data_IF_583582484812
#
_entry.id   IF_583582484812
#
_cell.length_a   1.000
_cell.length_b   1.000
_cell.length_c   1.000
_cell.angle_alpha   90.00
_cell.angle_beta   90.00
_cell.angle_gamma   90.00
#
_symmetry.space_group_name_H-M   'P 1'
#
loop_
_entity.id
_entity.type
_entity.pdbx_description
1 polymer ?
#
# COMPACT_ATOMS: atom_id res chain seq x y z
N UNK A 1 -11.20 -0.28 -17.54
CA UNK A 1 -10.35 -0.97 -18.52
C UNK A 1 -9.57 -2.21 -17.68
N UNK A 2 -9.62 -3.11 -17.98
CA UNK A 2 -8.37 -3.98 -17.76
C UNK A 2 -7.34 -4.55 -18.22
N UNK A 3 -6.65 -5.01 -17.66
CA UNK A 3 -5.29 -5.10 -18.12
C UNK A 3 -4.66 -7.05 -18.14
N UNK A 4 -4.95 -7.47 -18.88
CA UNK A 4 -4.18 -8.92 -19.25
C UNK A 4 -2.82 -9.10 -19.14
N UNK A 5 -2.13 -9.89 -18.14
CA UNK A 5 -0.56 -10.01 -18.67
C UNK A 5 -0.42 -10.90 -19.14
N UNK A 6 -0.12 -11.37 -20.35
CA UNK A 6 0.63 -12.32 -21.24
C UNK A 6 1.64 -13.14 -20.34
N UNK A 7 1.75 -14.10 -20.01
CA UNK A 7 2.77 -15.38 -19.69
C UNK A 7 2.83 -16.52 -20.46
N UNK A 8 3.65 -17.36 -20.20
CA UNK A 8 3.98 -17.97 -21.19
C UNK A 8 3.00 -19.47 -20.65
N UNK A 9 2.22 -20.44 -21.46
CA UNK A 9 2.19 -21.77 -20.24
C UNK A 9 2.49 -22.42 -20.01
N UNK A 10 2.36 -22.76 -18.85
CA UNK A 10 3.55 -23.91 -18.10
C UNK A 10 4.31 -22.62 -17.36
N UNK A 11 4.12 -21.23 -17.27
CA UNK A 11 4.82 -20.77 -16.47
C UNK A 11 4.88 -20.94 -14.41
N UNK A 12 5.51 -20.79 -13.91
CA UNK A 12 5.37 -21.06 -12.69
C UNK A 12 4.91 -19.59 -11.85
N UNK A 13 4.19 -19.78 -10.89
CA UNK A 13 3.26 -18.76 -9.96
C UNK A 13 4.17 -17.30 -9.59
N UNK A 14 5.33 -17.88 -8.94
CA UNK A 14 6.39 -16.69 -9.09
C UNK A 14 6.92 -15.96 -9.92
N UNK A 15 6.86 -16.76 -11.50
CA UNK A 15 6.94 -15.82 -12.62
C UNK A 15 5.71 -14.90 -12.71
N UNK A 16 4.05 -15.49 -12.28
CA UNK A 16 3.20 -14.68 -12.83
C UNK A 16 3.26 -14.02 -12.31
N UNK A 17 3.69 -13.89 -11.18
CA UNK A 17 3.39 -12.90 -10.09
C UNK A 17 4.80 -11.36 -10.52
N UNK A 18 5.71 -12.48 -10.77
CA UNK A 18 6.62 -11.04 -11.08
C UNK A 18 6.37 -10.14 -12.18
N UNK A 19 5.72 -11.29 -13.15
CA UNK A 19 5.32 -9.98 -14.85
C UNK A 19 3.94 -9.71 -14.50
N UNK A 20 3.19 -9.83 -13.47
CA UNK A 20 1.89 -8.61 -13.19
C UNK A 20 2.30 -7.65 -11.89
N UNK A 21 3.17 -8.14 -10.94
CA UNK A 21 4.03 -6.84 -10.53
C UNK A 21 4.91 -5.90 -11.09
N UNK A 22 5.11 -6.15 -11.89
CA UNK A 22 6.04 -5.31 -13.47
C UNK A 22 4.73 -4.39 -13.63
N UNK A 23 4.40 -5.50 -14.66
CA UNK A 23 2.67 -4.17 -15.58
C UNK A 23 2.54 -3.31 -14.73
N UNK A 24 1.53 -3.77 -12.76
CA UNK A 24 1.23 -2.98 -12.27
C UNK A 24 2.10 -1.89 -11.50
N UNK A 25 3.51 -2.15 -11.34
CA UNK A 25 4.52 -0.94 -10.94
C UNK A 25 4.46 -0.19 -12.34
N UNK A 26 4.76 -0.53 -13.54
CA UNK A 26 4.21 0.20 -14.82
C UNK A 26 2.80 1.28 -14.88
N UNK A 27 1.96 0.90 -14.43
CA UNK A 27 0.70 1.45 -14.43
C UNK A 27 0.51 2.60 -13.83
N UNK A 28 0.82 2.42 -11.99
CA UNK A 28 0.94 3.14 -10.87
C UNK A 28 1.52 4.07 -11.46
N UNK A 29 3.00 4.04 -11.76
CA UNK A 29 3.84 4.89 -11.77
C UNK A 29 3.51 6.46 -12.66
N UNK A 30 2.62 5.46 -13.68
CA UNK A 30 1.71 6.87 -15.08
C UNK A 30 0.54 7.17 -14.55
N UNK A 31 0.26 6.03 -13.36
CA UNK A 31 -1.31 7.22 -12.50
C UNK A 31 -1.15 8.01 -11.51
N UNK A 32 0.26 8.34 -10.75
CA UNK A 32 0.41 9.28 -9.98
C UNK A 32 1.01 10.36 -9.93
N UNK A 33 0.70 11.36 -9.65
CA UNK A 33 1.06 12.90 -10.02
C UNK A 33 1.01 13.60 -8.93
N UNK A 34 1.45 14.37 -9.32
CA UNK A 34 2.02 15.63 -7.77
C UNK A 34 0.35 15.82 -6.79
N UNK A 35 0.96 16.09 -5.73
CA UNK A 35 -0.66 16.63 -4.56
C UNK A 35 -0.79 14.65 -3.76
N UNK A 36 -0.62 13.83 -4.66
CA UNK A 36 -1.63 12.76 -4.70
C UNK A 36 -1.39 11.68 -3.06
N UNK A 37 -2.50 11.17 -2.56
CA UNK A 37 -2.40 10.33 -1.71
C UNK A 37 -2.49 9.43 -2.31
N UNK A 38 -1.57 8.44 -2.04
CA UNK A 38 -1.41 6.59 -2.42
C UNK A 38 -2.03 5.61 -1.72
N UNK A 39 -3.18 5.30 -1.39
CA UNK A 39 -3.31 4.06 -0.12
C UNK A 39 -2.55 2.57 -0.92
N UNK A 40 -1.77 1.89 0.21
CA UNK A 40 -1.11 0.62 -0.17
C UNK A 40 -1.66 -0.36 1.32
N UNK A 41 -2.69 -1.49 0.65
CA UNK A 41 -2.41 -2.66 1.49
C UNK A 41 -1.24 -3.73 1.40
N UNK A 42 -0.25 -3.69 2.77
CA UNK A 42 0.64 -4.45 2.64
C UNK A 42 0.43 -5.76 2.37
N UNK A 43 1.50 -6.42 1.32
CA UNK A 43 1.21 -7.97 1.35
C UNK A 43 2.15 -8.41 0.10
N UNK A 44 2.00 -9.73 0.17
CA UNK A 44 3.16 -10.38 -0.68
C UNK A 44 2.83 -10.17 -2.26
N UNK A 45 1.97 -9.37 -2.90
CA UNK A 45 1.80 -9.33 -4.29
C UNK A 45 2.05 -7.28 -4.03
N UNK A 46 1.55 -6.71 -3.09
CA UNK A 46 2.33 -5.19 -3.22
C UNK A 46 3.94 -5.15 -3.10
N UNK A 47 4.54 -6.23 -1.91
CA UNK A 47 5.38 -6.43 -1.79
C UNK A 47 6.34 -6.23 -3.24
N UNK A 48 6.16 -7.37 -4.07
CA UNK A 48 6.45 -7.68 -5.26
C UNK A 48 6.55 -6.54 -6.21
N UNK A 49 4.84 -5.83 -6.54
CA UNK A 49 5.10 -4.31 -6.76
C UNK A 49 6.20 -3.17 -6.47
N UNK A 50 6.50 -3.26 -5.38
CA UNK A 50 7.51 -2.13 -4.75
C UNK A 50 8.60 -2.67 -5.69
N UNK A 51 9.25 -3.58 -5.80
CA UNK A 51 10.31 -3.95 -6.46
C UNK A 51 10.54 -3.42 -7.41
N UNK A 52 9.39 -3.01 -8.72
CA UNK A 52 9.51 -2.77 -9.31
C UNK A 52 9.30 -1.40 -9.72
N UNK A 53 9.13 -0.59 -9.12
CA UNK A 53 8.80 0.80 -9.10
C UNK A 53 9.90 1.62 -9.62
N UNK A 54 9.40 2.03 -9.96
CA UNK A 54 10.68 3.26 -11.19
C UNK A 54 10.60 4.45 -10.64
N UNK A 55 11.76 5.22 -9.84
CA UNK A 55 11.86 6.31 -9.50
C UNK A 55 11.75 7.77 -10.37
N UNK A 56 10.39 8.39 -9.66
CA UNK A 56 10.02 9.79 -10.21
C UNK A 56 9.83 11.06 -9.28
N UNK A 57 10.23 11.92 -10.38
CA UNK A 57 10.08 12.83 -9.70
C UNK A 57 8.92 13.84 -9.31
N UNK A 58 8.28 13.40 -8.34
CA UNK A 58 6.93 14.44 -8.06
C UNK A 58 7.32 14.90 -6.88
N UNK A 59 6.21 16.14 -6.40
CA UNK A 59 5.94 16.62 -5.23
C UNK A 59 4.74 16.37 -4.38
N UNK A 60 4.69 16.39 -3.34
CA UNK A 60 3.41 16.47 -2.43
C UNK A 60 2.93 15.21 -2.32
N UNK A 61 3.51 14.35 -2.73
CA UNK A 61 3.08 12.32 -2.70
C UNK A 61 3.08 11.96 -1.34
N UNK A 62 1.97 11.59 -0.58
CA UNK A 62 2.09 10.86 0.10
C UNK A 62 1.67 9.47 0.25
N UNK A 63 2.32 8.62 0.62
CA UNK A 63 1.82 7.37 0.28
C UNK A 63 1.34 6.58 1.65
N UNK A 64 0.05 5.95 1.92
CA UNK A 64 -0.44 5.84 3.23
C UNK A 64 -0.67 4.20 3.26
N UNK A 65 -0.54 3.81 4.58
CA UNK A 65 -1.51 1.98 4.75
C UNK A 65 -2.93 2.10 4.76
N UNK A 66 -3.27 0.69 3.85
CA UNK A 66 -4.51 0.68 4.10
C UNK A 66 -4.97 -0.09 5.29
N UNK A 67 -4.31 -1.07 5.54
CA UNK A 67 -4.85 -2.19 6.65
C UNK A 67 -3.80 -1.77 7.76
N UNK A 68 -4.19 -2.16 8.78
CA UNK A 68 -3.52 -1.41 10.24
C UNK A 68 -2.71 -2.38 10.30
N UNK A 69 -1.71 -2.04 11.51
CA UNK A 69 -0.34 -3.60 12.07
C UNK A 69 -1.18 -4.93 11.77
N UNK A 70 -0.35 -5.36 11.17
CA UNK A 70 -0.08 -6.98 11.36
C UNK A 70 -0.87 -7.40 12.99
N UNK A 71 -0.96 -8.77 13.10
CA UNK A 71 -0.98 -9.34 13.61
C UNK A 71 0.24 -9.51 14.84
N UNK A 72 -0.01 -10.01 16.26
CA UNK A 72 1.45 -10.28 17.06
C UNK A 72 2.02 -11.46 16.55
N UNK A 73 1.96 -12.47 15.70
CA UNK A 73 2.66 -13.67 15.60
C UNK A 73 3.48 -13.13 14.25
N UNK A 74 3.31 -12.21 13.38
CA UNK A 74 4.12 -11.66 12.07
C UNK A 74 4.79 -10.80 12.01
N UNK A 75 6.12 -10.89 12.10
CA UNK A 75 7.10 -9.85 11.73
C UNK A 75 6.83 -8.10 11.33
N UNK A 76 5.51 -7.77 11.40
CA UNK A 76 4.89 -7.34 10.04
C UNK A 76 4.92 -5.84 10.60
N UNK A 77 5.56 -4.94 11.60
CA UNK A 77 5.51 -3.33 11.50
C UNK A 77 6.84 -3.16 11.08
N UNK A 78 8.03 -3.68 11.04
CA UNK A 78 8.97 -3.54 9.82
C UNK A 78 8.71 -3.73 8.80
N UNK A 79 8.35 -4.72 8.53
CA UNK A 79 7.82 -5.19 7.33
C UNK A 79 7.01 -4.49 6.04
N UNK A 80 5.83 -4.11 6.95
CA UNK A 80 5.14 -2.91 6.79
C UNK A 80 5.63 -1.66 6.31
N UNK A 81 6.53 -0.90 7.19
CA UNK A 81 7.17 0.26 6.57
C UNK A 81 7.84 -0.09 5.38
N UNK A 82 8.63 -1.53 5.23
CA UNK A 82 9.60 -1.44 4.57
C UNK A 82 8.71 -1.42 2.92
N UNK A 83 7.63 -1.33 3.04
CA UNK A 83 6.79 -1.69 1.97
C UNK A 83 6.86 -0.47 1.54
N UNK A 84 5.98 0.50 2.43
CA UNK A 84 5.67 1.87 2.10
C UNK A 84 6.27 3.04 1.60
N UNK A 85 8.12 2.79 2.29
CA UNK A 85 8.63 3.55 2.22
C UNK A 85 9.50 3.19 0.42
N UNK A 86 9.36 1.84 0.39
CA UNK A 86 9.37 1.88 -1.16
C UNK A 86 9.02 2.58 -1.87
N UNK A 87 7.48 2.45 -1.63
CA UNK A 87 6.72 3.26 -2.75
C UNK A 87 6.92 4.97 -2.03
N UNK A 88 7.03 5.22 -1.51
CA UNK A 88 7.09 6.75 -0.73
C UNK A 88 8.71 7.32 -1.73
N UNK A 89 10.03 6.49 -1.29
CA UNK A 89 10.99 6.72 -2.29
C UNK A 89 10.87 6.16 -3.68
N UNK A 90 10.16 5.67 -4.17
CA UNK A 90 10.24 5.68 -5.45
C UNK A 90 9.02 6.98 -5.92
N UNK A 91 8.41 7.86 -5.55
CA UNK A 91 7.69 9.17 -5.61
C UNK A 91 8.24 10.27 -4.98
N UNK A 92 9.07 10.14 -4.77
CA UNK A 92 10.00 11.59 -3.94
C UNK A 92 8.84 11.69 -2.52
N UNK A 93 7.70 11.03 -2.07
CA UNK A 93 6.93 11.32 -1.56
C UNK A 93 7.67 11.10 0.23
N UNK A 94 5.98 10.96 0.98
CA UNK A 94 6.13 10.96 2.43
C UNK A 94 5.24 9.60 3.05
N UNK A 95 5.89 8.65 3.80
CA UNK A 95 4.76 7.47 4.65
C UNK A 95 4.19 7.71 5.30
N UNK A 96 3.07 6.96 5.45
CA UNK A 96 1.83 7.43 6.93
C UNK A 96 1.37 5.76 7.22
N UNK A 97 1.61 5.76 8.42
CA UNK A 97 1.25 3.93 8.77
C UNK A 97 0.12 4.26 9.15
N UNK A 98 -0.53 3.49 9.00
CA UNK A 98 -1.69 2.79 9.73
C UNK A 98 -1.83 3.02 10.95
N UNK A 99 -1.35 3.30 12.01
CA UNK A 99 -0.84 2.68 13.49
C UNK A 99 -2.21 2.13 14.15
N UNK A 100 -3.39 1.70 13.84
CA UNK A 100 -4.49 1.38 14.03
C UNK A 100 -4.31 -0.32 14.22
N UNK A 101 -4.58 -1.53 15.37
CA UNK A 101 -5.08 -2.67 14.58
C UNK A 101 -5.59 -2.86 13.58
N UNK A 102 -5.38 -4.23 12.72
CA UNK A 102 -6.22 -4.89 11.92
C UNK A 102 -7.71 -5.27 12.10
N UNK A 103 -7.22 -5.55 13.60
CA UNK A 103 -9.31 -5.76 14.21
C UNK A 103 -9.40 -5.56 15.83
N UNK A 104 -10.62 -4.99 15.84
CA UNK A 104 -10.91 -4.74 17.27
C UNK A 104 -11.65 -6.28 17.79
N UNK A 105 -11.07 -6.89 19.00
CA UNK A 105 -11.97 -7.92 19.36
C UNK A 105 -12.94 -6.90 20.11
N UNK A 106 -12.98 -5.99 20.67
CA UNK A 106 -14.25 -5.20 21.66
C UNK A 106 -14.64 -3.95 20.63
N UNK A 107 -15.89 -3.77 20.46
CA UNK A 107 -16.48 -2.62 19.65
C UNK A 107 -16.15 -1.44 20.42
N UNK A 108 -16.16 -1.44 21.82
CA UNK A 108 -16.09 -0.25 22.58
C UNK A 108 -14.62 0.32 22.37
N UNK A 109 -13.76 -0.38 22.18
CA UNK A 109 -11.96 0.03 21.92
C UNK A 109 -11.58 1.13 20.83
N UNK A 110 -12.50 0.16 19.92
CA UNK A 110 -12.41 0.58 18.56
C UNK A 110 -13.28 2.25 18.58
N UNK A 111 -14.06 2.45 19.19
CA UNK A 111 -15.24 3.82 19.40
C UNK A 111 -14.56 4.56 19.95
N UNK A 112 -13.78 4.30 21.21
CA UNK A 112 -12.99 5.13 21.96
C UNK A 112 -12.05 5.31 21.03
N UNK A 113 -11.11 4.77 20.18
CA UNK A 113 -10.07 5.08 19.54
C UNK A 113 -10.44 5.95 18.04
N UNK A 114 -11.28 5.44 17.78
CA UNK A 114 -12.17 6.72 16.40
C UNK A 114 -12.21 7.99 17.25
N UNK A 115 -12.59 8.47 18.41
CA UNK A 115 -12.80 9.60 19.07
C UNK A 115 -11.35 10.83 18.97
N UNK A 116 -10.58 9.60 19.32
CA UNK A 116 -8.76 10.30 19.44
C UNK A 116 -8.58 10.79 17.96
N UNK A 117 -7.54 12.11 18.35
CA UNK A 117 -7.31 12.86 17.45
C UNK A 117 -6.33 12.52 15.92
N UNK A 118 -5.25 11.86 16.86
CA UNK A 118 -4.59 11.12 15.89
C UNK A 118 -5.21 10.28 15.15
N UNK A 119 -6.19 9.56 15.26
CA UNK A 119 -7.11 8.70 14.49
C UNK A 119 -7.88 9.17 13.56
N UNK A 120 -8.53 10.36 13.86
CA UNK A 120 -9.10 11.24 12.72
C UNK A 120 -8.08 11.93 11.78
N UNK A 121 -6.93 11.94 12.49
CA UNK A 121 -6.40 12.46 11.16
C UNK A 121 -5.66 11.33 10.47
N UNK A 122 -5.37 10.27 10.58
CA UNK A 122 -4.65 9.04 10.02
C UNK A 122 -6.03 8.91 9.01
N UNK A 123 -6.98 8.79 9.73
CA UNK A 123 -8.38 8.02 8.89
C UNK A 123 -8.54 9.10 7.66
N UNK A 124 -8.82 10.91 7.47
CA UNK A 124 -8.53 12.07 7.42
C UNK A 124 -7.96 11.84 5.76
N UNK A 125 -6.43 11.27 6.29
CA UNK A 125 -5.54 10.94 4.45
C UNK A 125 -6.20 9.46 4.20
N UNK A 126 -6.24 8.66 4.61
CA UNK A 126 -6.81 7.74 4.69
C UNK A 126 -8.06 7.93 3.23
N UNK A 127 -9.00 8.61 4.02
CA UNK A 127 -10.06 8.78 3.44
C UNK A 127 -9.76 9.89 1.65
N UNK A 128 -8.51 10.52 2.07
CA UNK A 128 -8.38 11.21 0.94
C UNK A 128 -7.03 11.03 -0.05
N UNK A 129 -7.26 9.40 0.11
CA UNK A 129 -6.54 8.57 -1.49
C UNK A 129 -7.06 8.51 -2.68
N UNK A 130 -6.42 9.05 -3.71
CA UNK A 130 -6.93 9.02 -4.88
C UNK A 130 -6.73 7.78 -5.32
N UNK A 131 -5.88 7.12 -4.82
CA UNK A 131 -5.20 5.50 -5.59
C UNK A 131 -5.26 4.63 -4.45
N UNK A 132 -6.05 3.43 -4.65
CA UNK A 132 -5.84 2.35 -3.61
C UNK A 132 -5.29 1.23 -4.34
N UNK A 133 -4.05 0.79 -3.60
CA UNK A 133 -3.18 -0.20 -4.56
C UNK A 133 -3.72 -1.73 -3.21
N UNK A 134 -4.27 -2.75 -3.60
CA UNK A 134 -4.68 -3.89 -2.79
C UNK A 134 -4.33 -5.31 -3.66
N UNK A 135 -4.19 -6.30 -3.22
CA UNK A 135 -4.11 -7.65 -3.67
C UNK A 135 -5.45 -8.20 -2.90
N UNK A 136 -5.92 -9.29 -3.68
CA UNK A 136 -7.18 -9.96 -2.94
C UNK A 136 -6.45 -11.08 -2.48
N UNK A 137 -6.97 -11.55 -1.32
CA UNK A 137 -6.82 -12.82 -0.66
C UNK A 137 -8.01 -13.52 -0.13
#
# INVERSE_FOLDING_TARGET
>A
NAHIVQVRPGASNVFRLDQVARTAADILGELVTDGDTVGVAWGTTTSSIATHLRPRDLSGVTVIGLNGGANHQTTGLPYVGSILHRFADAFRGQEQLLALPAFFDDPATREAMWRERSTRHILRVRDSCRIALFGVG
#
